data_IF_957507454497
#
_entry.id   IF_957507454497
#
_cell.length_a   1.000
_cell.length_b   1.000
_cell.length_c   1.000
_cell.angle_alpha   90.00
_cell.angle_beta   90.00
_cell.angle_gamma   90.00
#
_symmetry.space_group_name_H-M   'P 1'
#
loop_
_entity.id
_entity.type
_entity.pdbx_description
1 polymer ?
2 water ?
#
# COMPACT_ATOMS: atom_id res chain seq x y z
N UNK A 3 -1.22 20.58 -15.07
CA UNK A 3 -2.38 20.21 -15.87
C UNK A 3 -3.29 19.26 -15.11
N UNK A 4 -4.55 19.21 -15.48
CA UNK A 4 -5.55 18.41 -14.79
C UNK A 4 -6.07 17.30 -15.70
N UNK A 5 -6.40 16.16 -15.09
CA UNK A 5 -7.00 15.03 -15.78
C UNK A 5 -8.36 14.77 -15.16
N UNK A 6 -9.38 14.61 -15.99
CA UNK A 6 -10.73 14.28 -15.56
C UNK A 6 -10.99 12.82 -15.90
N UNK A 7 -11.18 12.00 -14.87
CA UNK A 7 -11.33 10.56 -15.03
C UNK A 7 -12.59 10.10 -14.31
N UNK A 8 -13.43 9.35 -15.02
CA UNK A 8 -14.58 8.72 -14.38
C UNK A 8 -14.10 7.53 -13.57
N UNK A 9 -14.46 7.51 -12.28
CA UNK A 9 -13.91 6.53 -11.35
C UNK A 9 -15.04 5.75 -10.68
N UNK A 10 -14.67 4.58 -10.18
CA UNK A 10 -15.54 3.72 -9.39
C UNK A 10 -14.91 3.58 -8.01
N UNK A 11 -15.49 4.26 -7.02
CA UNK A 11 -14.85 4.41 -5.72
C UNK A 11 -15.87 4.23 -4.61
N UNK A 12 -15.35 4.08 -3.38
CA UNK A 12 -16.18 3.97 -2.19
C UNK A 12 -15.84 5.04 -1.16
N UNK A 13 -15.21 6.13 -1.59
CA UNK A 13 -14.72 7.14 -0.69
C UNK A 13 -13.32 6.90 -0.17
N UNK A 14 -12.86 5.65 -0.17
CA UNK A 14 -11.50 5.31 0.25
C UNK A 14 -10.73 4.71 -0.90
N UNK A 15 -11.01 3.46 -1.27
CA UNK A 15 -10.42 2.88 -2.48
C UNK A 15 -11.03 3.53 -3.71
N UNK A 16 -10.36 3.34 -4.85
CA UNK A 16 -10.79 3.97 -6.09
C UNK A 16 -10.21 3.19 -7.26
N UNK A 17 -11.02 3.03 -8.31
CA UNK A 17 -10.60 2.36 -9.53
C UNK A 17 -11.16 3.13 -10.71
N UNK A 18 -10.62 2.85 -11.90
CA UNK A 18 -11.16 3.42 -13.12
C UNK A 18 -12.54 2.85 -13.40
N UNK A 19 -13.48 3.72 -13.77
CA UNK A 19 -14.83 3.28 -14.06
C UNK A 19 -14.87 2.52 -15.38
N UNK A 20 -15.30 1.26 -15.33
CA UNK A 20 -15.41 0.42 -16.50
C UNK A 20 -16.82 -0.11 -16.71
N UNK A 21 -17.81 0.45 -16.02
CA UNK A 21 -19.16 -0.04 -16.05
C UNK A 21 -19.52 -1.00 -14.95
N UNK A 22 -18.96 -0.83 -13.75
CA UNK A 22 -19.25 -1.74 -12.65
C UNK A 22 -20.72 -1.66 -12.23
N UNK A 23 -21.37 -0.52 -12.45
CA UNK A 23 -22.78 -0.36 -12.13
C UNK A 23 -23.70 -0.81 -13.25
N UNK A 24 -23.16 -1.33 -14.34
CA UNK A 24 -23.97 -1.82 -15.46
C UNK A 24 -24.13 -3.33 -15.38
N UNK A 25 -24.81 -3.76 -14.32
CA UNK A 25 -25.03 -5.18 -14.05
C UNK A 25 -26.51 -5.50 -14.12
N UNK A 26 -26.82 -6.74 -14.49
CA UNK A 26 -28.20 -7.23 -14.47
C UNK A 26 -28.58 -7.79 -13.11
N UNK A 27 -27.64 -7.88 -12.18
CA UNK A 27 -27.93 -8.38 -10.84
C UNK A 27 -28.89 -7.46 -10.12
N UNK A 28 -29.69 -8.06 -9.23
CA UNK A 28 -30.58 -7.26 -8.39
C UNK A 28 -29.83 -6.51 -7.30
N UNK A 29 -28.58 -6.90 -7.02
CA UNK A 29 -27.81 -6.35 -5.93
C UNK A 29 -26.71 -5.42 -6.45
N UNK A 30 -26.18 -4.61 -5.53
CA UNK A 30 -25.06 -3.73 -5.83
C UNK A 30 -24.33 -3.45 -4.53
N UNK A 31 -23.08 -2.99 -4.64
CA UNK A 31 -22.28 -2.68 -3.47
C UNK A 31 -22.86 -1.47 -2.74
N UNK A 32 -22.87 -1.55 -1.40
CA UNK A 32 -23.47 -0.48 -0.60
C UNK A 32 -22.66 0.81 -0.69
N UNK A 33 -21.34 0.71 -0.55
CA UNK A 33 -20.48 1.87 -0.38
C UNK A 33 -19.87 2.39 -1.67
N UNK A 34 -19.95 1.62 -2.76
CA UNK A 34 -19.29 1.99 -4.01
C UNK A 34 -20.25 2.76 -4.91
N UNK A 35 -19.71 3.72 -5.65
CA UNK A 35 -20.52 4.58 -6.50
C UNK A 35 -19.67 5.10 -7.65
N UNK A 36 -20.36 5.54 -8.71
CA UNK A 36 -19.72 6.15 -9.86
C UNK A 36 -19.51 7.64 -9.60
N UNK A 37 -18.34 8.15 -9.98
CA UNK A 37 -18.00 9.54 -9.69
C UNK A 37 -17.02 10.05 -10.73
N UNK A 38 -16.80 11.36 -10.71
CA UNK A 38 -15.87 12.04 -11.57
C UNK A 38 -14.70 12.55 -10.74
N UNK A 39 -13.48 12.29 -11.19
CA UNK A 39 -12.27 12.64 -10.47
C UNK A 39 -11.48 13.68 -11.26
N UNK A 40 -11.21 14.82 -10.62
CA UNK A 40 -10.31 15.84 -11.18
C UNK A 40 -8.94 15.59 -10.56
N UNK A 41 -8.02 15.08 -11.37
CA UNK A 41 -6.72 14.61 -10.89
C UNK A 41 -5.67 15.67 -11.17
N UNK A 42 -4.98 16.12 -10.12
CA UNK A 42 -3.93 17.12 -10.21
C UNK A 42 -2.65 16.53 -9.64
N UNK A 43 -1.59 16.53 -10.45
CA UNK A 43 -0.32 15.96 -10.01
C UNK A 43 0.38 16.91 -9.03
N UNK A 44 0.89 16.35 -7.94
CA UNK A 44 1.58 17.14 -6.92
C UNK A 44 3.05 17.35 -7.26
N UNK B 4 -18.52 15.59 -1.33
CA UNK B 4 -17.27 15.59 -2.07
C UNK B 4 -16.09 15.28 -1.17
N UNK B 5 -15.10 14.57 -1.71
CA UNK B 5 -13.90 14.19 -0.98
C UNK B 5 -12.68 14.55 -1.81
N UNK B 6 -11.55 14.68 -1.11
CA UNK B 6 -10.26 14.95 -1.73
C UNK B 6 -9.33 13.82 -1.33
N UNK B 7 -9.01 12.95 -2.29
CA UNK B 7 -8.18 11.78 -2.05
C UNK B 7 -6.81 11.96 -2.68
N UNK B 8 -5.78 11.49 -1.98
CA UNK B 8 -4.45 11.36 -2.56
C UNK B 8 -4.40 10.01 -3.28
N UNK B 9 -4.05 10.02 -4.56
CA UNK B 9 -4.16 8.82 -5.39
C UNK B 9 -2.82 8.53 -6.04
N UNK B 10 -2.68 7.27 -6.46
CA UNK B 10 -1.54 6.80 -7.24
C UNK B 10 -2.08 6.39 -8.61
N UNK B 11 -1.73 7.16 -9.65
CA UNK B 11 -2.37 7.00 -10.94
C UNK B 11 -1.38 7.29 -12.05
N UNK B 12 -1.74 6.84 -13.26
CA UNK B 12 -1.02 7.17 -14.48
C UNK B 12 -1.87 8.00 -15.43
N UNK B 13 -2.96 8.59 -14.93
CA UNK B 13 -3.91 9.30 -15.75
C UNK B 13 -5.02 8.43 -16.32
N UNK B 14 -4.81 7.11 -16.37
CA UNK B 14 -5.83 6.18 -16.86
C UNK B 14 -6.26 5.25 -15.74
N UNK B 15 -5.41 4.31 -15.31
CA UNK B 15 -5.68 3.54 -14.12
C UNK B 15 -5.39 4.37 -12.88
N UNK B 16 -6.09 4.07 -11.79
CA UNK B 16 -5.98 4.86 -10.56
C UNK B 16 -6.12 3.94 -9.36
N UNK B 17 -5.34 4.23 -8.32
CA UNK B 17 -5.42 3.54 -7.05
C UNK B 17 -5.29 4.54 -5.92
N UNK B 18 -5.77 4.14 -4.74
CA UNK B 18 -5.52 4.92 -3.54
C UNK B 18 -4.03 4.97 -3.25
N UNK B 19 -3.51 6.16 -2.98
CA UNK B 19 -2.09 6.31 -2.71
C UNK B 19 -1.73 5.69 -1.36
N UNK B 20 -0.78 4.75 -1.37
CA UNK B 20 -0.30 4.12 -0.15
C UNK B 20 1.22 4.19 -0.05
N UNK B 21 1.85 5.08 -0.80
CA UNK B 21 3.30 5.21 -0.80
C UNK B 21 3.96 4.31 -1.84
N UNK B 22 3.33 4.16 -3.00
CA UNK B 22 3.88 3.30 -4.05
C UNK B 22 5.17 3.86 -4.63
N UNK B 23 5.43 5.15 -4.47
CA UNK B 23 6.64 5.77 -5.00
C UNK B 23 7.80 5.74 -4.02
N UNK B 24 7.62 5.16 -2.83
CA UNK B 24 8.66 5.08 -1.82
C UNK B 24 9.18 3.64 -1.75
N UNK B 25 9.91 3.25 -2.79
CA UNK B 25 10.44 1.90 -2.93
C UNK B 25 11.95 1.91 -2.84
N UNK B 26 12.51 0.73 -2.57
CA UNK B 26 13.97 0.58 -2.49
C UNK B 26 14.60 0.50 -3.87
N UNK B 27 13.84 0.12 -4.89
CA UNK B 27 14.39 -0.04 -6.23
C UNK B 27 14.90 1.29 -6.77
N UNK B 28 15.93 1.21 -7.62
CA UNK B 28 16.43 2.39 -8.31
C UNK B 28 15.64 2.71 -9.57
N UNK B 29 14.59 1.95 -9.86
CA UNK B 29 13.70 2.19 -10.98
C UNK B 29 12.33 2.59 -10.49
N UNK B 30 11.58 3.26 -11.37
CA UNK B 30 10.20 3.63 -11.07
C UNK B 30 9.40 3.58 -12.37
N UNK B 31 8.09 3.48 -12.23
CA UNK B 31 7.21 3.47 -13.39
C UNK B 31 7.25 4.83 -14.08
N UNK B 32 7.27 4.80 -15.42
CA UNK B 32 7.40 6.04 -16.19
C UNK B 32 6.18 6.93 -16.02
N UNK B 33 4.98 6.35 -16.13
CA UNK B 33 3.76 7.13 -16.28
C UNK B 33 2.99 7.32 -14.99
N UNK B 34 3.37 6.65 -13.91
CA UNK B 34 2.61 6.73 -12.67
C UNK B 34 3.16 7.83 -11.76
N UNK B 35 2.26 8.50 -11.05
CA UNK B 35 2.63 9.64 -10.22
C UNK B 35 1.64 9.78 -9.07
N UNK B 36 2.08 10.47 -8.02
CA UNK B 36 1.23 10.80 -6.89
C UNK B 36 0.45 12.07 -7.21
N UNK B 37 -0.86 12.04 -6.95
CA UNK B 37 -1.72 13.15 -7.35
C UNK B 37 -2.85 13.32 -6.36
N UNK B 38 -3.52 14.47 -6.45
CA UNK B 38 -4.70 14.78 -5.66
C UNK B 38 -5.92 14.68 -6.55
N UNK B 39 -6.93 13.95 -6.07
CA UNK B 39 -8.14 13.68 -6.85
C UNK B 39 -9.34 14.24 -6.12
N UNK B 40 -10.08 15.13 -6.78
CA UNK B 40 -11.35 15.64 -6.26
C UNK B 40 -12.46 14.74 -6.79
N UNK B 41 -13.09 13.98 -5.89
CA UNK B 41 -14.10 13.00 -6.25
C UNK B 41 -15.47 13.60 -5.99
N UNK B 42 -16.28 13.73 -7.04
CA UNK B 42 -17.63 14.26 -6.94
C UNK B 42 -18.60 13.16 -7.33
N UNK B 43 -19.51 12.83 -6.42
CA UNK B 43 -20.41 11.70 -6.60
C UNK B 43 -21.36 11.92 -7.78
N UNK B 44 -21.81 10.82 -8.37
CA UNK B 44 -22.75 10.83 -9.48
C UNK B 44 -22.21 11.59 -10.69
N UNK C 3 17.47 6.21 4.02
CA UNK C 3 16.44 6.26 2.98
C UNK C 3 15.11 5.76 3.53
N UNK C 4 14.02 6.39 3.11
CA UNK C 4 12.67 6.00 3.51
C UNK C 4 12.05 5.12 2.45
N UNK C 5 11.42 4.02 2.89
CA UNK C 5 10.61 3.18 2.03
C UNK C 5 9.32 2.86 2.75
N UNK C 6 8.33 2.39 1.98
CA UNK C 6 7.04 1.99 2.51
C UNK C 6 6.75 0.59 2.01
N UNK C 7 6.50 -0.33 2.93
CA UNK C 7 6.20 -1.71 2.60
C UNK C 7 4.90 -2.14 3.26
N UNK C 8 4.11 -2.92 2.54
CA UNK C 8 2.97 -3.61 3.14
C UNK C 8 3.48 -4.88 3.81
N UNK C 9 3.15 -5.06 5.08
CA UNK C 9 3.72 -6.14 5.88
C UNK C 9 2.61 -6.98 6.49
N UNK C 10 2.98 -8.21 6.85
CA UNK C 10 2.11 -9.15 7.56
C UNK C 10 2.80 -9.46 8.89
N UNK C 11 2.27 -8.90 9.98
CA UNK C 11 2.95 -8.92 11.27
C UNK C 11 1.96 -9.28 12.38
N UNK C 12 2.51 -9.60 13.54
CA UNK C 12 1.73 -9.88 14.74
C UNK C 12 2.11 -8.99 15.90
N UNK C 13 2.83 -7.89 15.65
CA UNK C 13 3.33 -7.03 16.70
C UNK C 13 4.74 -7.34 17.13
N UNK C 14 5.27 -8.52 16.81
CA UNK C 14 6.63 -8.89 17.16
C UNK C 14 7.37 -9.38 15.93
N UNK C 15 6.92 -10.50 15.37
CA UNK C 15 7.44 -10.97 14.10
C UNK C 15 6.84 -10.17 12.95
N UNK C 16 7.57 -10.12 11.84
CA UNK C 16 7.13 -9.35 10.69
C UNK C 16 7.69 -9.98 9.42
N UNK C 17 6.89 -9.99 8.36
CA UNK C 17 7.30 -10.51 7.08
C UNK C 17 6.59 -9.72 5.99
N UNK C 18 7.07 -9.88 4.75
CA UNK C 18 6.46 -9.18 3.63
C UNK C 18 5.04 -9.69 3.39
N UNK C 19 4.13 -8.76 3.14
CA UNK C 19 2.74 -9.12 2.87
C UNK C 19 2.62 -9.73 1.48
N UNK C 20 2.14 -10.98 1.41
CA UNK C 20 1.92 -11.67 0.16
C UNK C 20 0.48 -12.13 0.00
N UNK C 21 -0.45 -11.50 0.72
CA UNK C 21 -1.83 -11.91 0.68
C UNK C 21 -2.22 -12.98 1.69
N UNK C 22 -1.61 -12.95 2.88
CA UNK C 22 -1.89 -13.97 3.89
C UNK C 22 -3.32 -13.88 4.42
N UNK C 23 -3.94 -12.72 4.35
CA UNK C 23 -5.30 -12.54 4.84
C UNK C 23 -6.37 -12.90 3.81
N UNK C 24 -5.98 -13.31 2.61
CA UNK C 24 -6.91 -13.70 1.56
C UNK C 24 -6.85 -15.22 1.44
N UNK C 25 -7.68 -15.89 2.23
CA UNK C 25 -7.72 -17.34 2.29
C UNK C 25 -9.17 -17.83 2.21
N UNK C 26 -9.33 -19.09 1.82
CA UNK C 26 -10.66 -19.68 1.76
C UNK C 26 -11.12 -20.18 3.14
N UNK C 27 -10.18 -20.38 4.06
CA UNK C 27 -10.53 -20.87 5.39
C UNK C 27 -11.41 -19.86 6.11
N UNK C 28 -12.31 -20.39 6.95
CA UNK C 28 -13.15 -19.55 7.80
C UNK C 28 -12.39 -18.95 8.96
N UNK C 29 -11.20 -19.43 9.27
CA UNK C 29 -10.43 -19.01 10.42
C UNK C 29 -9.19 -18.22 9.98
N UNK C 30 -8.64 -17.49 10.95
CA UNK C 30 -7.40 -16.76 10.75
C UNK C 30 -6.70 -16.62 12.10
N UNK C 31 -5.40 -16.34 12.05
CA UNK C 31 -4.63 -16.17 13.27
C UNK C 31 -5.14 -14.95 14.04
N UNK C 32 -5.19 -15.10 15.37
CA UNK C 32 -5.74 -14.03 16.20
C UNK C 32 -4.84 -12.79 16.21
N UNK C 33 -3.53 -13.00 16.23
CA UNK C 33 -2.59 -11.91 16.48
C UNK C 33 -1.98 -11.32 15.21
N UNK C 34 -2.12 -11.99 14.07
CA UNK C 34 -1.50 -11.52 12.83
C UNK C 34 -2.46 -10.64 12.04
N UNK C 35 -1.92 -9.58 11.44
CA UNK C 35 -2.74 -8.62 10.72
C UNK C 35 -1.91 -7.95 9.64
N UNK C 36 -2.60 -7.41 8.65
CA UNK C 36 -1.96 -6.66 7.57
C UNK C 36 -1.77 -5.21 7.98
N UNK C 37 -0.62 -4.65 7.61
CA UNK C 37 -0.28 -3.29 8.04
C UNK C 37 0.67 -2.66 7.03
N UNK C 38 0.80 -1.34 7.13
CA UNK C 38 1.72 -0.56 6.31
C UNK C 38 2.86 -0.07 7.20
N UNK C 39 4.10 -0.32 6.76
CA UNK C 39 5.28 -0.01 7.55
C UNK C 39 6.08 1.09 6.86
N UNK C 40 6.30 2.18 7.57
CA UNK C 40 7.21 3.24 7.12
C UNK C 40 8.59 2.91 7.70
N UNK C 41 9.54 2.58 6.82
CA UNK C 41 10.83 2.05 7.22
C UNK C 41 11.89 3.12 6.98
N UNK C 42 12.61 3.50 8.03
CA UNK C 42 13.66 4.50 7.97
C UNK C 42 14.99 3.86 8.36
N UNK C 43 15.98 3.98 7.48
CA UNK C 43 17.29 3.42 7.74
C UNK C 43 18.05 4.23 8.79
N UNK D 3 -4.11 1.24 15.40
CA UNK D 3 -3.00 0.79 16.23
C UNK D 3 -1.66 0.99 15.51
N UNK D 4 -0.70 1.58 16.23
CA UNK D 4 0.64 1.83 15.70
C UNK D 4 1.66 1.21 16.63
N UNK D 5 2.65 0.53 16.05
CA UNK D 5 3.78 -0.01 16.78
C UNK D 5 5.06 0.39 16.06
N UNK D 6 6.15 0.43 16.81
CA UNK D 6 7.46 0.80 16.29
C UNK D 6 8.40 -0.37 16.54
N UNK D 7 8.87 -1.00 15.47
CA UNK D 7 9.74 -2.15 15.55
C UNK D 7 11.07 -1.87 14.86
N UNK D 8 12.14 -2.46 15.40
CA UNK D 8 13.44 -2.48 14.75
C UNK D 8 13.48 -3.69 13.84
N UNK D 9 13.74 -3.47 12.55
CA UNK D 9 13.60 -4.52 11.55
C UNK D 9 14.92 -4.76 10.84
N UNK D 10 15.01 -5.91 10.18
CA UNK D 10 16.13 -6.29 9.33
C UNK D 10 15.57 -6.55 7.95
N UNK D 11 15.90 -5.69 6.99
CA UNK D 11 15.24 -5.71 5.69
C UNK D 11 16.23 -5.34 4.60
N UNK D 12 15.85 -5.66 3.37
CA UNK D 12 16.58 -5.26 2.17
C UNK D 12 15.74 -4.38 1.27
N UNK D 13 14.63 -3.83 1.80
CA UNK D 13 13.68 -3.09 1.00
C UNK D 13 12.61 -3.94 0.36
N UNK D 14 12.79 -5.26 0.32
CA UNK D 14 11.80 -6.18 -0.25
C UNK D 14 11.29 -7.10 0.84
N UNK D 15 12.12 -8.07 1.24
CA UNK D 15 11.81 -8.88 2.41
C UNK D 15 12.13 -8.10 3.68
N UNK D 16 11.54 -8.53 4.79
CA UNK D 16 11.71 -7.83 6.06
C UNK D 16 11.53 -8.82 7.19
N UNK D 17 12.34 -8.66 8.24
CA UNK D 17 12.28 -9.52 9.41
C UNK D 17 12.49 -8.68 10.66
N UNK D 18 12.12 -9.25 11.81
CA UNK D 18 12.47 -8.68 13.09
C UNK D 18 13.99 -8.63 13.24
N UNK D 19 14.49 -7.51 13.76
CA UNK D 19 15.92 -7.36 13.95
C UNK D 19 16.38 -8.13 15.17
N UNK D 20 17.29 -9.09 14.97
CA UNK D 20 17.86 -9.88 16.06
C UNK D 20 19.39 -9.73 16.11
N UNK D 21 19.93 -8.71 15.47
CA UNK D 21 21.37 -8.54 15.40
C UNK D 21 22.03 -9.23 14.24
N UNK D 22 21.36 -9.29 13.08
CA UNK D 22 21.91 -10.03 11.94
C UNK D 22 23.20 -9.39 11.42
N UNK D 23 23.36 -8.09 11.60
CA UNK D 23 24.55 -7.39 11.12
C UNK D 23 25.68 -7.36 12.14
N UNK D 24 25.51 -8.00 13.30
CA UNK D 24 26.49 -7.98 14.38
C UNK D 24 26.92 -9.39 14.75
N UNK D 25 27.16 -10.24 13.76
CA UNK D 25 27.66 -11.58 14.00
C UNK D 25 29.17 -11.61 13.87
N UNK D 26 29.77 -12.75 14.24
CA UNK D 26 31.21 -12.92 14.15
C UNK D 26 31.68 -13.12 12.71
N UNK D 27 30.76 -13.37 11.79
CA UNK D 27 31.12 -13.56 10.39
C UNK D 27 31.76 -12.30 9.83
N UNK D 28 32.77 -12.48 8.99
CA UNK D 28 33.41 -11.35 8.33
C UNK D 28 32.66 -10.91 7.07
N UNK D 29 31.63 -11.64 6.67
CA UNK D 29 30.80 -11.27 5.54
C UNK D 29 29.46 -10.71 6.02
N UNK D 30 28.80 -9.99 5.13
CA UNK D 30 27.46 -9.47 5.40
C UNK D 30 26.73 -9.29 4.08
N UNK D 31 25.40 -9.32 4.16
CA UNK D 31 24.59 -9.17 2.96
C UNK D 31 24.73 -7.77 2.38
N UNK D 32 24.78 -7.69 1.05
CA UNK D 32 25.01 -6.41 0.38
C UNK D 32 23.83 -5.46 0.56
N UNK D 33 22.61 -5.95 0.34
CA UNK D 33 21.44 -5.09 0.25
C UNK D 33 20.62 -5.03 1.54
N UNK D 34 21.04 -5.72 2.59
CA UNK D 34 20.28 -5.78 3.83
C UNK D 34 20.84 -4.78 4.85
N UNK D 35 19.94 -4.19 5.63
CA UNK D 35 20.32 -3.14 6.57
C UNK D 35 19.34 -3.12 7.74
N UNK D 36 19.83 -2.63 8.88
CA UNK D 36 18.99 -2.42 10.05
C UNK D 36 18.22 -1.12 9.91
N UNK D 37 16.97 -1.13 10.35
CA UNK D 37 16.12 0.05 10.21
C UNK D 37 15.01 0.02 11.25
N UNK D 38 14.32 1.14 11.39
CA UNK D 38 13.17 1.29 12.27
C UNK D 38 11.91 1.40 11.43
N UNK D 39 10.92 0.58 11.75
CA UNK D 39 9.67 0.52 10.98
C UNK D 39 8.52 0.97 11.87
N UNK D 40 7.87 2.07 11.47
CA UNK D 40 6.63 2.51 12.09
C UNK D 40 5.49 1.76 11.39
N UNK D 41 4.83 0.87 12.13
CA UNK D 41 3.87 -0.07 11.56
C UNK D 41 2.47 0.37 11.95
N UNK D 42 1.65 0.68 10.96
CA UNK D 42 0.27 1.12 11.18
C UNK D 42 -0.67 0.08 10.58
N UNK D 43 -1.55 -0.46 11.42
CA UNK D 43 -2.52 -1.46 10.99
C UNK D 43 -3.50 -0.89 9.97
#
# INVERSE_FOLDING_TARGET
>A
SRKEIILTVWTNGNAIRKYTGQDKTISKYKLKDWYKATAVITKEEETNETKTN
>B
SRKEIILTVWTNGNAIRKYTGQDKTISKYKLKDWYKATAVITKEEETNETKTN
>C
SRKEIILTVWTNGNAIRKYTGQDKTISKYKLKDWYKATAVITKEEETNETKTN
>D
SRKEIILTVWTNGNAIRKYTGQDKTISKYKLKDWYKATAVITKEEETNETKTN
#
